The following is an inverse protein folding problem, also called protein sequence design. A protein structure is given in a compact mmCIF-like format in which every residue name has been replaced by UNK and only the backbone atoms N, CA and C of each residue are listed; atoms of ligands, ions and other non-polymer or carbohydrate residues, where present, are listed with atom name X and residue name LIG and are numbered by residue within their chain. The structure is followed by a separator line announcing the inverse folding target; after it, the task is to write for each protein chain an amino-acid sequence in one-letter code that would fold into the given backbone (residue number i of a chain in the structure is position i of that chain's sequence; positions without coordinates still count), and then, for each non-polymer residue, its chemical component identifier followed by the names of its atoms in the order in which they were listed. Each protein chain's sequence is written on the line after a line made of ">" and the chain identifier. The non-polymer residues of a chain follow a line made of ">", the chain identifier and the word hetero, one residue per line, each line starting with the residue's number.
data_IF_933390015080
#
_entry.id   IF_933390015080
#
_cell.length_a   1.000
_cell.length_b   1.000
_cell.length_c   1.000
_cell.angle_alpha   90.00
_cell.angle_beta   90.00
_cell.angle_gamma   90.00
#
_symmetry.space_group_name_H-M   'P 1'
#
loop_
_entity.id
_entity.type
_entity.pdbx_description
1 polymer ?
#
# COMPACT_ATOMS: atom_id res chain seq x y z
N UNK A 1 -26.74 4.05 2.57
CA UNK A 1 -25.39 3.50 3.50
C UNK A 1 -25.00 2.26 2.04
N UNK A 2 -23.78 2.22 1.75
CA UNK A 2 -23.14 1.44 0.43
C UNK A 2 -22.55 0.00 1.53
N UNK A 3 -23.67 -0.79 1.20
CA UNK A 3 -23.53 -2.27 2.09
C UNK A 3 -22.37 -2.75 1.44
N UNK A 4 -21.07 -3.15 2.31
CA UNK A 4 -20.16 -3.90 1.56
C UNK A 4 -19.52 -5.02 2.32
N UNK A 5 -19.24 -5.55 1.83
CA UNK A 5 -19.31 -7.17 1.97
C UNK A 5 -18.02 -7.30 2.49
N UNK A 6 -17.95 -7.60 3.31
CA UNK A 6 -16.45 -8.07 4.13
C UNK A 6 -16.39 -9.59 4.17
N UNK A 7 -14.96 -9.46 3.61
CA UNK A 7 -14.24 -11.31 3.58
C UNK A 7 -12.60 -11.08 4.18
N UNK A 8 -12.49 -12.38 5.24
CA UNK A 8 -11.40 -12.23 5.50
C UNK A 8 -11.03 -13.97 5.02
N UNK A 9 -9.21 -13.63 5.06
CA UNK A 9 -9.04 -15.11 4.65
C UNK A 9 -7.35 -15.18 5.09
N UNK A 10 -7.49 -16.74 5.51
CA UNK A 10 -6.35 -17.06 5.82
C UNK A 10 -5.19 -17.78 5.08
N UNK A 11 -4.26 -18.38 6.14
CA UNK A 11 -3.30 -18.85 5.21
C UNK A 11 -3.90 -20.09 3.86
N UNK A 12 -4.37 -20.88 4.44
CA UNK A 12 -5.01 -21.68 3.94
C UNK A 12 -6.28 -21.44 2.53
N UNK A 13 -6.85 -20.49 3.30
CA UNK A 13 -7.73 -20.22 1.98
C UNK A 13 -7.37 -18.96 0.81
N UNK A 14 -5.74 -18.48 0.82
CA UNK A 14 -5.10 -17.82 0.22
C UNK A 14 -4.59 -18.84 -0.35
N UNK A 15 -3.99 -19.84 -0.05
CA UNK A 15 -3.09 -21.41 -0.70
C UNK A 15 -4.70 -21.99 -1.84
N UNK A 16 -5.25 -22.49 -1.45
CA UNK A 16 -6.57 -22.59 -2.13
C UNK A 16 -6.90 -21.96 -3.21
N UNK A 17 -7.04 -20.68 -2.98
CA UNK A 17 -7.38 -19.26 -3.82
C UNK A 17 -6.15 -19.11 -5.04
N UNK A 18 -5.37 -19.27 -4.95
CA UNK A 18 -3.94 -19.24 -5.86
C UNK A 18 -3.57 -20.67 -6.81
N UNK A 19 -4.15 -21.57 -6.28
CA UNK A 19 -4.21 -23.09 -6.44
C UNK A 19 -4.95 -23.13 -7.81
N UNK A 20 -6.44 -22.44 -7.29
CA UNK A 20 -6.90 -22.82 -7.82
C UNK A 20 -7.93 -21.75 -9.25
N UNK A 21 -7.06 -20.24 -8.85
CA UNK A 21 -7.55 -19.02 -9.41
C UNK A 21 -6.15 -18.62 -10.72
N UNK A 22 -5.01 -19.54 -9.77
CA UNK A 22 -3.92 -18.92 -10.55
C UNK A 22 -2.55 -19.60 -10.73
N UNK A 23 -2.73 -21.05 -11.14
CA UNK A 23 -2.57 -22.36 -11.42
C UNK A 23 -0.64 -22.15 -11.80
N UNK A 24 -0.79 -21.31 -12.75
CA UNK A 24 0.74 -20.44 -13.40
C UNK A 24 1.59 -20.12 -12.57
N UNK A 25 0.83 -19.72 -10.96
CA UNK A 25 1.68 -19.25 -9.93
C UNK A 25 1.97 -20.12 -8.97
N UNK A 26 1.15 -21.12 -9.18
CA UNK A 26 1.21 -22.12 -7.63
C UNK A 26 2.88 -22.43 -7.19
N UNK A 27 3.40 -22.94 -8.34
CA UNK A 27 4.57 -23.63 -7.85
C UNK A 27 5.62 -21.94 -7.30
N UNK A 28 5.66 -20.87 -8.14
CA UNK A 28 6.39 -19.73 -7.16
C UNK A 28 5.96 -19.53 -5.61
N UNK A 29 4.97 -19.65 -5.74
CA UNK A 29 3.88 -19.39 -4.51
C UNK A 29 4.47 -20.04 -3.95
N UNK A 30 4.06 -21.62 -3.44
CA UNK A 30 4.79 -22.66 -2.49
C UNK A 30 6.37 -22.14 -2.10
N UNK A 31 6.93 -20.82 -3.22
CA UNK A 31 8.46 -20.97 -2.49
C UNK A 31 8.30 -19.81 -2.09
N UNK A 32 7.49 -19.00 -1.62
CA UNK A 32 7.61 -17.28 -0.81
C UNK A 32 7.54 -18.03 0.35
N UNK A 33 7.90 -16.99 1.47
CA UNK A 33 7.68 -17.04 2.98
C UNK A 33 6.35 -16.81 2.98
N UNK A 34 5.63 -17.07 4.61
CA UNK A 34 4.48 -16.89 4.46
C UNK A 34 3.75 -15.27 4.12
N UNK A 35 4.79 -14.10 4.34
CA UNK A 35 3.88 -12.77 4.40
C UNK A 35 4.50 -12.58 3.06
N UNK A 36 5.20 -13.01 2.45
CA UNK A 36 5.00 -12.74 0.66
C UNK A 36 3.93 -13.39 0.01
N UNK A 37 3.71 -14.60 0.55
CA UNK A 37 2.54 -14.99 0.12
C UNK A 37 1.25 -14.35 0.21
N UNK A 38 1.09 -13.66 1.20
CA UNK A 38 0.10 -12.77 1.83
C UNK A 38 -0.22 -11.27 0.98
N UNK A 39 1.39 -11.26 0.59
CA UNK A 39 1.21 -9.79 -0.10
C UNK A 39 0.57 -10.50 -1.85
N UNK A 40 1.60 -11.68 -2.40
CA UNK A 40 0.91 -11.89 -3.78
C UNK A 40 -0.67 -12.36 -3.63
N UNK A 41 -1.07 -12.59 -2.50
CA UNK A 41 -2.69 -13.18 -2.23
C UNK A 41 -3.49 -12.22 -2.62
N UNK A 42 -3.08 -10.79 -2.28
CA UNK A 42 -4.13 -9.79 -1.89
C UNK A 42 -3.83 -8.72 -3.55
N UNK A 43 -2.95 -9.09 -4.25
CA UNK A 43 -3.28 -8.66 -5.63
C UNK A 43 -3.45 -10.22 -6.12
N UNK A 44 -4.06 -10.79 -6.39
CA UNK A 44 -4.69 -11.83 -6.94
C UNK A 44 -6.20 -11.72 -6.49
N UNK A 45 -6.67 -11.23 -5.06
CA UNK A 45 -8.34 -10.96 -4.74
C UNK A 45 -8.35 -9.86 -5.51
N UNK A 46 -7.66 -8.85 -5.61
CA UNK A 46 -7.91 -7.33 -6.71
C UNK A 46 -8.03 -7.44 -8.11
N UNK A 47 -7.70 -8.47 -8.31
CA UNK A 47 -7.36 -8.92 -9.95
C UNK A 47 -8.84 -9.70 -10.26
N UNK A 48 -9.10 -11.00 -9.37
CA UNK A 48 -10.29 -11.68 -9.39
C UNK A 48 -11.46 -11.10 -9.12
N UNK A 49 -12.08 -10.22 -7.99
CA UNK A 49 -12.74 -9.63 -7.58
C UNK A 49 -12.87 -8.15 -7.39
N UNK A 50 -12.19 -7.70 -7.93
CA UNK A 50 -11.49 -6.10 -7.43
C UNK A 50 -11.73 -5.32 -6.47
N UNK A 51 -13.02 -4.38 -5.83
CA UNK A 51 -13.08 -4.08 -4.58
C UNK A 51 -12.04 -3.19 -4.09
N UNK A 52 -11.65 -3.27 -2.61
CA UNK A 52 -10.93 -3.14 -1.71
C UNK A 52 -10.95 -4.19 -0.86
N UNK A 53 -9.13 -3.76 -0.84
CA UNK A 53 -8.75 -4.76 0.32
C UNK A 53 -7.73 -3.53 0.99
N UNK A 54 -7.93 -4.34 2.58
CA UNK A 54 -7.49 -3.34 3.47
C UNK A 54 -6.56 -4.26 4.80
N UNK A 55 -5.55 -4.14 5.00
CA UNK A 55 -4.71 -4.72 6.23
C UNK A 55 -5.66 -4.90 7.60
N UNK A 56 -5.36 -6.08 8.21
CA UNK A 56 -6.35 -6.15 9.12
C UNK A 56 -6.85 -4.67 10.41
N UNK A 57 -5.73 -4.02 10.59
CA UNK A 57 -5.05 -3.12 11.20
C UNK A 57 -5.48 -1.31 10.70
N UNK A 58 -5.98 -1.22 9.48
CA UNK A 58 -7.31 -0.17 9.40
C UNK A 58 -8.53 0.01 9.89
N UNK A 59 -8.40 1.32 10.24
CA UNK A 59 -9.90 1.66 11.32
C UNK A 59 -10.35 2.53 9.87
N UNK A 60 -11.32 2.32 9.32
CA UNK A 60 -12.00 2.77 8.58
C UNK A 60 -12.96 4.48 9.56
N UNK A 61 -12.44 5.20 8.48
CA UNK A 61 -12.92 6.57 8.93
C UNK A 61 -14.32 7.22 8.71
N UNK A 62 -14.75 6.81 7.23
CA UNK A 62 -15.37 7.05 6.48
C UNK A 62 -15.58 6.32 5.33
N UNK A 63 -17.26 5.99 4.60
CA UNK A 63 -17.21 5.62 3.64
C UNK A 63 -16.31 5.43 2.00
N UNK A 64 -15.97 5.17 1.43
CA UNK A 64 -15.38 4.99 0.17
C UNK A 64 -16.16 5.42 -0.80
N UNK A 65 -17.36 5.54 -0.90
CA UNK A 65 -18.02 5.86 -1.88
C UNK A 65 -17.74 6.60 -2.64
N UNK A 66 -17.08 8.26 -2.08
CA UNK A 66 -16.73 9.04 -2.48
C UNK A 66 -15.36 8.68 -3.61
N UNK A 67 -14.89 7.44 -3.77
CA UNK A 67 -13.34 7.00 -4.52
C UNK A 67 -14.27 5.95 -5.81
N UNK A 68 -15.26 5.24 -5.51
CA UNK A 68 -15.76 4.50 -6.78
C UNK A 68 -15.79 4.85 -8.03
N UNK A 69 -15.69 6.22 -8.33
CA UNK A 69 -15.59 6.25 -9.91
C UNK A 69 -14.65 6.58 -10.32
N UNK A 70 -13.28 6.02 -9.58
CA UNK A 70 -11.63 5.98 -10.00
C UNK A 70 -11.69 4.50 -10.55
N UNK A 71 -10.55 4.07 -11.12
CA UNK A 71 -10.22 2.65 -12.18
C UNK A 71 -9.71 1.63 -10.85
N UNK A 72 -8.66 2.74 -10.28
CA UNK A 72 -8.56 1.86 -8.53
C UNK A 72 -7.34 2.63 -8.14
N UNK A 73 -6.89 2.63 -6.71
CA UNK A 73 -6.03 3.07 -6.31
C UNK A 73 -5.37 2.46 -5.28
N UNK A 74 -4.12 2.96 -4.70
CA UNK A 74 -3.54 2.32 -3.79
C UNK A 74 -3.05 3.43 -3.00
N UNK A 75 -2.98 3.17 -1.66
CA UNK A 75 -2.82 3.89 -0.59
C UNK A 75 -1.05 4.12 -0.57
N UNK A 76 -0.97 5.56 -0.49
CA UNK A 76 1.08 6.02 -0.75
C UNK A 76 1.22 6.09 1.01
N UNK A 77 2.59 5.15 1.43
CA UNK A 77 3.18 4.86 2.53
C UNK A 77 3.61 6.25 3.01
N UNK A 78 3.80 6.66 4.36
CA UNK A 78 3.86 8.18 5.48
C UNK A 78 4.94 8.60 4.55
N UNK A 79 5.48 9.97 4.43
CA UNK A 79 6.40 10.50 3.81
C UNK A 79 7.62 9.87 4.84
N UNK A 80 6.88 10.24 6.04
CA UNK A 80 8.47 9.98 7.28
C UNK A 80 9.01 8.46 6.67
N UNK A 81 8.14 7.53 6.40
CA UNK A 81 8.56 6.27 5.78
C UNK A 81 9.53 6.16 5.15
N UNK A 82 9.17 7.23 3.95
CA UNK A 82 9.81 7.04 2.08
C UNK A 82 10.68 7.28 2.80
N UNK A 83 10.81 8.39 3.62
CA UNK A 83 12.42 9.35 3.47
C UNK A 83 13.45 8.17 4.88
N UNK A 84 12.68 8.39 5.86
CA UNK A 84 13.75 7.65 7.05
C UNK A 84 13.85 6.49 7.05
N UNK A 85 13.44 5.80 6.05
CA UNK A 85 13.43 4.01 6.34
C UNK A 85 14.03 3.53 4.95
N UNK A 86 13.58 4.57 3.68
CA UNK A 86 13.69 4.24 2.61
C UNK A 86 14.35 4.61 1.45
N UNK A 87 14.62 5.74 2.09
CA UNK A 87 15.50 6.93 1.14
C UNK A 87 15.00 7.94 0.40
N UNK A 88 13.75 7.31 -0.18
CA UNK A 88 13.55 7.77 -1.39
C UNK A 88 11.95 9.03 -0.93
N UNK A 89 12.15 10.13 -1.81
CA UNK A 89 11.85 11.57 -1.52
C UNK A 89 10.35 11.72 -2.96
N UNK A 90 10.17 10.43 -3.52
CA UNK A 90 9.02 10.51 -4.03
C UNK A 90 7.63 9.50 -4.30
N UNK A 91 7.02 9.45 -4.71
CA UNK A 91 5.53 8.60 -4.49
C UNK A 91 6.16 7.14 -4.20
N UNK A 92 6.30 6.59 -3.19
CA UNK A 92 6.07 5.41 -2.17
C UNK A 92 4.50 4.71 -1.88
N UNK A 93 4.25 3.90 -3.03
CA UNK A 93 3.29 2.82 -2.57
C UNK A 93 3.24 1.90 -1.77
N UNK A 94 2.13 2.03 -1.07
CA UNK A 94 1.62 0.98 0.25
C UNK A 94 1.12 -0.27 -0.40
N UNK A 95 1.10 -1.77 0.28
CA UNK A 95 0.75 -2.50 -0.23
C UNK A 95 -0.81 -2.72 0.79
N UNK A 96 -1.06 -2.13 1.87
CA UNK A 96 -1.81 -2.13 2.92
C UNK A 96 -2.76 -1.47 2.89
N UNK A 97 -3.42 -0.32 1.80
CA UNK A 97 -4.84 -0.33 1.52
C UNK A 97 -4.52 0.02 -0.02
N UNK A 98 -5.86 -0.96 -0.64
CA UNK A 98 -5.59 -0.51 -2.32
C UNK A 98 -7.15 -1.27 -2.78
N UNK A 99 -7.08 -0.99 -4.17
CA UNK A 99 -8.49 -1.22 -4.66
C UNK A 99 -8.48 -1.04 -6.25
N UNK A 100 -9.64 -1.74 -6.78
CA UNK A 100 -9.58 -1.86 -8.31
C UNK A 100 -10.65 -1.86 -8.85
N UNK A 101 -11.25 -1.69 -9.86
CA UNK A 101 -12.38 -2.22 -10.61
C UNK A 101 -11.88 -4.38 -10.78
N UNK A 102 -12.75 -5.02 -10.85
CA UNK A 102 -12.36 -6.65 -10.99
C UNK A 102 -11.43 -6.37 -12.94
N UNK A 103 -10.79 -7.32 -12.48
CA UNK A 103 -9.77 -7.72 -13.93
C UNK A 103 -8.92 -6.65 -14.26
N UNK A 104 -8.31 -5.66 -13.28
CA UNK A 104 -7.66 -4.74 -13.48
C UNK A 104 -6.20 -5.17 -14.34
N UNK A 105 -5.63 -5.19 -15.26
CA UNK A 105 -4.18 -6.04 -15.55
C UNK A 105 -3.05 -5.60 -14.78
N UNK A 106 -2.77 -4.45 -14.11
CA UNK A 106 -1.81 -4.36 -13.30
C UNK A 106 -1.69 -5.31 -12.52
N UNK A 107 -2.58 -5.84 -11.95
CA UNK A 107 -2.54 -6.66 -10.78
C UNK A 107 -1.33 -8.24 -11.24
N UNK A 108 -2.00 -8.23 -12.25
CA UNK A 108 -1.56 -9.68 -12.86
C UNK A 108 -0.17 -9.26 -13.48
N UNK A 109 0.15 -8.12 -14.52
CA UNK A 109 1.55 -7.64 -14.57
C UNK A 109 2.71 -7.29 -13.39
N UNK A 110 1.86 -7.21 -12.23
CA UNK A 110 2.67 -7.21 -10.50
C UNK A 110 2.81 -8.56 -10.33
N UNK A 111 1.75 -9.59 -10.28
CA UNK A 111 1.77 -11.09 -9.84
C UNK A 111 3.02 -11.55 -10.74
N UNK A 112 2.76 -11.37 -12.23
CA UNK A 112 4.04 -11.77 -13.24
C UNK A 112 5.53 -11.27 -12.88
N UNK A 113 5.22 -10.09 -12.86
CA UNK A 113 6.74 -9.38 -12.33
C UNK A 113 7.56 -9.98 -11.09
N UNK A 114 6.37 -10.95 -10.25
CA UNK A 114 7.12 -10.80 -8.78
C UNK A 114 7.25 -12.34 -9.31
N UNK A 115 6.99 -13.04 -9.69
CA UNK A 115 7.09 -14.62 -10.61
C UNK A 115 8.72 -14.89 -10.88
N UNK A 116 8.58 -13.88 -12.04
CA UNK A 116 9.97 -13.72 -12.58
C UNK A 116 10.94 -13.83 -12.72
N UNK A 117 11.24 -12.59 -11.08
CA UNK A 117 12.13 -12.37 -9.82
C UNK A 117 12.20 -13.36 -8.56
N UNK A 118 11.27 -14.75 -8.77
CA UNK A 118 11.21 -15.44 -7.15
C UNK A 118 12.36 -16.10 -7.69
N UNK A 119 12.87 -16.70 -6.11
CA UNK A 119 14.05 -17.24 -5.68
C UNK A 119 15.49 -16.58 -5.79
N UNK A 120 15.12 -15.40 -6.21
CA UNK A 120 16.59 -13.90 -5.59
C UNK A 120 16.63 -13.91 -4.15
N UNK A 121 17.23 -13.90 -3.43
CA UNK A 121 18.20 -13.26 -2.20
C UNK A 121 17.09 -12.28 -1.89
N UNK A 122 16.15 -11.62 -0.99
CA UNK A 122 15.45 -10.75 -0.89
C UNK A 122 14.76 -10.52 0.32
N UNK A 123 14.81 -9.18 0.69
CA UNK A 123 13.72 -8.77 1.83
C UNK A 123 12.35 -8.54 1.21
N UNK A 124 11.41 -9.08 1.86
CA UNK A 124 9.70 -8.82 1.06
C UNK A 124 9.60 -8.06 1.04
N UNK A 125 9.14 -6.63 1.45
CA UNK A 125 9.01 -5.27 1.04
C UNK A 125 9.47 -4.93 -0.12
N UNK A 126 11.12 -5.82 -0.95
CA UNK A 126 11.54 -5.69 -2.04
C UNK A 126 11.05 -7.06 -3.11
N UNK A 127 10.80 -8.01 -2.78
CA UNK A 127 10.08 -9.00 -3.38
C UNK A 127 8.65 -9.11 -3.93
N UNK A 128 7.63 -8.28 -2.80
CA UNK A 128 6.35 -8.50 -2.77
C UNK A 128 5.69 -7.42 -2.34
N UNK A 129 6.15 -6.68 -1.65
CA UNK A 129 5.94 -5.52 -0.74
C UNK A 129 5.58 -4.15 -1.55
N UNK A 130 5.98 -2.69 -0.85
CA UNK A 130 5.87 -1.61 -1.18
C UNK A 130 7.11 -1.34 -2.25
N UNK A 131 8.11 -2.11 -2.01
CA UNK A 131 8.87 -1.52 -3.23
C UNK A 131 8.68 -1.73 -4.36
N UNK A 132 8.11 -3.04 -4.07
CA UNK A 132 7.83 -3.94 -5.29
C UNK A 132 6.52 -3.70 -6.43
N UNK A 133 5.87 -3.12 -5.71
CA UNK A 133 4.51 -2.45 -6.03
C UNK A 133 4.67 -1.25 -6.72
N UNK A 134 5.38 0.02 -6.42
CA UNK A 134 6.08 0.86 -6.41
C UNK A 134 6.39 1.03 -7.83
N UNK A 135 7.51 0.13 -7.90
CA UNK A 135 8.10 -0.22 -9.39
C UNK A 135 7.94 -1.03 -10.07
N UNK A 136 6.72 -2.05 -9.60
CA UNK A 136 5.53 -2.25 -10.75
C UNK A 136 4.38 -1.01 -11.41
N UNK A 137 4.35 -0.41 -10.67
CA UNK A 137 3.40 0.70 -10.83
C UNK A 137 4.06 1.82 -11.67
N UNK A 138 5.02 2.25 -11.74
CA UNK A 138 5.92 3.54 -12.15
C UNK A 138 6.28 2.28 -13.73
N UNK A 139 6.57 1.65 -13.71
CA UNK A 139 6.87 0.54 -15.10
C UNK A 139 5.77 0.52 -15.72
N UNK A 140 4.59 0.10 -15.15
CA UNK A 140 3.60 -0.27 -16.03
C UNK A 140 2.72 1.47 -16.38
N UNK A 141 2.88 1.80 -16.05
CA UNK A 141 2.16 3.48 -16.36
C UNK A 141 2.94 4.49 -16.71
N UNK A 142 4.28 4.13 -16.88
CA UNK A 142 5.33 5.48 -17.27
C UNK A 142 5.69 4.94 -18.93
N UNK A 143 5.42 3.79 -19.10
CA UNK A 143 5.83 2.86 -20.66
C UNK A 143 4.43 3.09 -21.14
N UNK A 144 2.93 3.25 -20.56
CA UNK A 144 1.80 4.09 -21.47
C UNK A 144 1.94 5.00 -21.90
N UNK A 145 2.69 5.94 -21.53
CA UNK A 145 2.44 7.38 -21.81
C UNK A 145 3.69 7.07 -22.92
N UNK A 146 4.34 6.85 -22.94
CA UNK A 146 5.84 6.91 -23.71
C UNK A 146 5.23 6.17 -25.11
N UNK A 147 4.10 5.15 -24.96
CA UNK A 147 3.73 4.27 -26.20
C UNK A 147 2.50 5.35 -26.74
N UNK A 148 1.64 6.02 -26.19
CA UNK A 148 0.74 7.24 -26.91
C UNK A 148 1.21 8.36 -27.37
N UNK A 149 2.31 8.63 -26.69
CA UNK A 149 3.37 9.99 -27.62
C UNK A 149 3.57 9.49 -29.07
N UNK A 150 4.10 8.03 -29.13
CA UNK A 150 4.85 7.86 -30.58
C UNK A 150 3.47 7.88 -31.51
N UNK A 151 2.07 7.58 -31.31
CA UNK A 151 1.52 7.48 -32.31
C UNK A 151 0.73 8.80 -32.59
N UNK A 152 1.49 9.86 -31.98
CA UNK A 152 0.42 11.09 -32.44
C UNK A 152 1.85 12.04 -33.17
N UNK A 153 3.13 11.30 -34.10
CA UNK A 153 3.72 11.80 -34.97
C UNK A 153 3.58 11.99 -36.51
N UNK A 154 2.37 12.29 -37.04
CA UNK A 154 1.83 12.63 -38.29
C UNK A 154 0.87 13.87 -38.00
N UNK A 155 1.40 14.94 -38.70
CA UNK A 155 1.09 15.80 -39.42
C UNK A 155 0.30 17.04 -38.92
N UNK A 156 0.60 17.99 -39.08
CA UNK A 156 0.47 19.76 -38.78
C UNK A 156 -0.73 20.05 -39.18
N UNK A 157 -0.97 20.95 -38.24
CA UNK A 157 -1.84 22.41 -38.44
C UNK A 157 -1.55 23.59 -37.66
N UNK A 158 -1.34 24.32 -37.87
CA UNK A 158 -1.38 25.80 -36.95
C UNK A 158 -2.98 26.21 -36.80
N UNK A 159 -2.80 26.48 -35.55
CA UNK A 159 -4.46 27.57 -35.89
C UNK A 159 -4.39 27.51 -33.88
N UNK A 160 -4.58 28.46 -33.40
CA UNK A 160 -5.68 29.61 -32.36
C UNK A 160 -5.74 28.58 -31.06
N UNK A 161 -5.91 29.40 -30.04
CA UNK A 161 -6.05 29.91 -28.57
C UNK A 161 -7.81 29.09 -28.49
N UNK A 162 -8.19 27.97 -27.61
CA UNK A 162 -9.01 27.74 -27.02
C UNK A 162 -8.67 27.28 -25.42
N UNK A 163 -8.65 27.93 -24.82
CA UNK A 163 -8.78 27.82 -22.99
C UNK A 163 -9.59 26.68 -23.42
N UNK A 164 -9.51 25.34 -23.28
CA UNK A 164 -9.59 23.71 -22.73
C UNK A 164 -9.56 23.83 -21.35
N UNK A 165 -10.39 23.61 -20.54
CA UNK A 165 -10.68 23.22 -19.08
C UNK A 165 -9.20 21.66 -19.04
N UNK A 166 -8.15 22.36 -18.49
CA UNK A 166 -7.14 21.09 -18.13
C UNK A 166 -7.69 20.19 -16.85
N UNK A 167 -8.49 19.25 -17.72
CA UNK A 167 -9.41 18.40 -16.74
C UNK A 167 -8.21 17.14 -16.18
N UNK A 168 -7.74 16.88 -14.67
CA UNK A 168 -7.06 16.46 -14.02
C UNK A 168 -6.47 14.73 -15.17
N UNK A 169 -5.26 14.82 -15.31
CA UNK A 169 -4.88 14.19 -16.41
C UNK A 169 -4.67 12.57 -16.07
N UNK A 170 -5.48 12.14 -14.99
CA UNK A 170 -5.97 10.97 -14.98
C UNK A 170 -6.57 10.27 -16.00
N UNK A 171 -5.35 9.12 -16.69
CA UNK A 171 -5.37 8.34 -17.80
C UNK A 171 -6.62 7.41 -17.40
N UNK A 172 -7.43 7.19 -18.25
CA UNK A 172 -8.52 6.45 -18.16
C UNK A 172 -7.69 5.29 -17.77
N UNK A 173 -8.59 4.15 -16.62
CA UNK A 173 -7.59 2.70 -16.68
C UNK A 173 -6.41 2.70 -15.54
N UNK A 174 -5.80 4.45 -15.37
CA UNK A 174 -4.90 4.71 -14.01
C UNK A 174 -5.60 3.56 -12.81
N UNK A 175 -4.36 3.29 -12.18
CA UNK A 175 -4.58 3.27 -10.53
C UNK A 175 -3.85 4.21 -9.79
N UNK A 176 -4.13 5.30 -9.04
CA UNK A 176 -3.67 6.36 -8.80
C UNK A 176 -3.09 5.82 -7.09
N UNK A 177 -2.11 6.19 -7.20
CA UNK A 177 -1.39 6.98 -5.89
C UNK A 177 -2.06 7.69 -4.86
N UNK A 178 -2.42 7.29 -3.68
CA UNK A 178 -3.43 8.35 -3.22
C UNK A 178 -2.62 9.33 -2.02
N UNK A 179 -2.47 10.06 -1.93
CA UNK A 179 -1.83 10.84 -0.20
C UNK A 179 -1.82 10.31 0.49
N UNK A 180 -1.33 10.14 1.53
CA UNK A 180 -1.09 9.50 2.78
C UNK A 180 -1.83 10.25 3.60
N UNK A 181 -2.82 11.17 3.53
CA UNK A 181 -4.07 11.53 4.33
C UNK A 181 -5.10 11.17 3.88
N UNK A 182 -5.06 10.29 2.67
CA UNK A 182 -6.53 9.92 2.66
C UNK A 182 -6.16 8.29 3.26
N UNK A 183 -5.40 7.68 3.70
CA UNK A 183 -5.60 6.14 4.08
C UNK A 183 -4.63 5.73 5.30
N UNK A 184 -3.36 6.56 5.28
CA UNK A 184 -2.04 6.29 5.98
C UNK A 184 -1.80 7.98 6.66
N UNK A 185 -2.86 8.19 7.38
CA UNK A 185 -1.85 9.83 7.88
C UNK A 185 -0.97 9.44 8.66
N UNK A 186 -0.94 8.52 9.86
CA UNK A 186 -0.51 8.29 10.49
C UNK A 186 1.09 7.42 10.24
N UNK A 187 2.18 7.71 11.04
CA UNK A 187 3.87 7.02 11.03
C UNK A 187 2.97 5.49 11.65
N UNK A 188 3.71 4.43 11.55
CA UNK A 188 4.31 3.29 12.59
C UNK A 188 4.75 3.95 13.86
N UNK A 189 4.13 4.89 14.93
CA UNK A 189 4.56 5.49 16.04
C UNK A 189 5.05 4.16 16.91
N UNK A 190 4.96 2.77 16.86
CA UNK A 190 6.22 2.28 17.80
C UNK A 190 7.63 2.02 17.28
N UNK A 191 7.89 2.51 15.82
CA UNK A 191 8.68 2.99 15.65
C UNK A 191 9.79 4.45 15.62
N UNK A 192 8.75 4.96 16.66
CA UNK A 192 9.29 6.74 15.84
C UNK A 192 10.57 6.84 16.62
N UNK A 193 11.14 6.28 18.09
CA UNK A 193 12.44 5.96 17.86
C UNK A 193 13.78 6.39 16.90
N UNK A 194 13.13 5.07 16.09
CA UNK A 194 14.39 4.94 14.89
C UNK A 194 14.20 5.78 13.85
N UNK A 195 13.55 6.20 13.48
CA UNK A 195 13.11 7.55 12.37
C UNK A 195 13.43 8.79 13.26
N UNK A 196 13.55 9.36 14.59
CA UNK A 196 14.27 10.01 15.41
C UNK A 196 15.45 10.02 15.63
N UNK A 197 16.12 8.64 15.65
CA UNK A 197 17.69 8.32 15.79
C UNK A 197 18.06 8.93 14.32
N UNK A 198 17.61 8.17 13.02
CA UNK A 198 17.62 8.47 12.12
C UNK A 198 17.96 9.98 11.96
N UNK A 199 16.81 11.06 12.30
CA UNK A 199 17.21 12.47 11.90
C UNK A 199 18.49 13.24 13.14
N UNK A 200 18.66 12.55 13.86
CA UNK A 200 19.97 12.53 14.80
C UNK A 200 21.16 12.43 14.31
N UNK A 201 21.13 11.17 13.16
CA UNK A 201 22.17 10.67 12.60
C UNK A 201 23.21 11.86 11.56
N UNK A 202 24.61 12.17 12.07
CA UNK A 202 24.77 13.31 10.95
C UNK A 202 25.38 12.75 9.80
N UNK A 203 24.31 11.71 9.16
CA UNK A 203 24.20 11.57 7.66
C UNK A 203 23.50 12.27 6.52
N UNK A 204 22.65 12.73 7.56
CA UNK A 204 21.93 13.65 6.70
C UNK A 204 21.64 15.21 6.23
N UNK A 205 22.60 15.91 7.25
CA UNK A 205 23.21 17.11 7.78
C UNK A 205 23.14 18.20 6.76
N UNK A 206 23.21 18.18 5.43
CA UNK A 206 23.04 18.83 4.27
C UNK A 206 22.01 18.39 3.43
N UNK A 207 20.83 17.37 3.97
CA UNK A 207 19.47 17.74 2.71
C UNK A 207 18.53 18.48 3.21
N UNK A 208 18.15 19.25 2.58
CA UNK A 208 16.81 20.42 2.82
C UNK A 208 15.60 19.69 3.19
N UNK A 209 15.72 18.52 2.34
CA UNK A 209 14.26 17.49 2.48
C UNK A 209 14.01 16.64 3.80
N UNK A 210 15.60 16.36 3.85
CA UNK A 210 15.18 15.45 5.61
C UNK A 210 15.71 15.91 6.63
N UNK A 211 16.16 17.66 5.96
CA UNK A 211 15.54 18.40 7.36
C UNK A 211 13.85 18.93 7.84
N UNK A 212 13.38 18.93 6.82
CA UNK A 212 11.95 19.22 6.59
C UNK A 212 11.43 17.75 7.13
N UNK A 213 11.48 16.98 6.40
CA UNK A 213 10.39 15.76 6.81
C UNK A 213 11.23 15.30 8.81
N UNK A 214 12.32 15.52 9.39
CA UNK A 214 12.33 15.47 10.70
C UNK A 214 12.13 16.71 11.62
N UNK A 215 11.71 17.97 11.15
CA UNK A 215 10.96 18.94 11.43
C UNK A 215 9.32 18.18 11.60
N UNK A 216 8.88 18.06 10.49
CA UNK A 216 7.68 17.14 10.26
C UNK A 216 7.11 16.05 11.72
N UNK A 217 8.20 15.06 11.73
CA UNK A 217 8.41 14.34 12.82
C UNK A 217 7.92 15.04 13.94
N UNK A 218 8.70 15.91 14.59
CA UNK A 218 8.93 16.25 15.70
C UNK A 218 7.33 17.03 15.88
N UNK A 219 6.73 17.64 15.13
CA UNK A 219 5.58 18.33 15.05
C UNK A 219 4.59 17.24 15.11
N UNK A 220 4.56 16.35 14.58
CA UNK A 220 4.02 15.31 14.44
C UNK A 220 3.64 14.41 16.07
N UNK A 221 4.78 13.95 16.54
CA UNK A 221 5.22 13.45 17.67
C UNK A 221 4.78 14.48 18.65
N UNK A 222 4.49 15.70 18.75
CA UNK A 222 4.05 16.43 19.96
C UNK A 222 2.24 16.17 19.51
N UNK A 223 1.94 16.82 18.58
CA UNK A 223 0.83 16.80 18.10
C UNK A 223 -0.04 15.29 18.47
N UNK A 224 0.16 14.08 18.78
CA UNK A 224 -0.25 12.71 18.41
C UNK A 224 -1.28 12.27 18.79
N UNK A 225 -1.33 13.27 20.23
CA UNK A 225 -2.95 12.90 21.22
C UNK A 225 -3.58 13.56 21.42
N UNK A 226 -3.86 14.80 20.29
CA UNK A 226 -4.79 15.72 20.09
C UNK A 226 -5.69 15.35 18.62
N UNK A 227 -4.77 14.67 17.69
CA UNK A 227 -5.52 14.93 15.91
C UNK A 227 -6.31 13.92 15.87
N UNK A 228 -7.42 14.29 15.64
CA UNK A 228 -8.54 13.89 14.66
C UNK A 228 -9.04 13.64 13.56
N UNK A 229 -8.63 12.93 12.96
CA UNK A 229 -8.48 12.33 11.37
C UNK A 229 -10.15 11.96 10.66
N UNK A 230 -10.75 12.54 11.76
CA UNK A 230 -12.29 12.56 11.32
C UNK A 230 -12.68 14.23 11.01
N UNK A 231 -11.33 15.03 11.44
CA UNK A 231 -11.88 16.19 11.30
C UNK A 231 -11.53 16.84 9.49
N UNK A 232 -10.38 16.00 8.82
CA UNK A 232 -10.26 16.26 7.78
C UNK A 232 -10.82 15.11 6.99
N UNK A 233 -11.56 16.30 6.06
CA UNK A 233 -12.87 15.74 5.01
C UNK A 233 -12.11 14.66 3.93
N UNK A 234 -10.78 14.52 3.86
CA UNK A 234 -10.24 13.48 2.62
C UNK A 234 -9.80 12.56 3.60
N UNK A 235 -9.75 12.16 4.83
CA UNK A 235 -8.99 11.11 5.64
C UNK A 235 -10.04 9.84 5.31
N UNK A 236 -10.09 8.83 5.33
CA UNK A 236 -11.05 7.89 4.89
C UNK A 236 -10.75 6.61 5.62
N UNK A 237 -9.55 6.52 5.95
CA UNK A 237 -9.05 5.37 7.34
C UNK A 237 -7.86 5.85 7.73
N UNK A 238 -7.42 5.50 8.84
CA UNK A 238 -6.08 5.35 9.46
C UNK A 238 -5.51 3.45 9.90
N UNK A 239 -4.55 3.50 9.37
CA UNK A 239 -3.50 2.20 9.75
C UNK A 239 -2.86 2.61 10.73
N UNK A 240 -3.31 1.80 11.65
CA UNK A 240 -2.59 1.48 12.65
C UNK A 240 -0.96 0.87 13.00
N UNK A 241 -0.38 0.11 12.39
CA UNK A 241 0.66 -0.27 12.00
C UNK A 241 1.13 -1.56 13.05
N UNK A 242 0.18 -1.83 13.03
CA UNK A 242 0.06 -3.40 14.43
C UNK A 242 1.03 -4.72 13.02
N UNK A 243 2.19 -3.96 13.38
CA UNK A 243 3.36 -4.87 11.77
C UNK A 243 2.93 -6.50 11.84
N UNK A 244 3.12 -7.24 10.92
CA UNK A 244 3.59 -8.73 10.85
C UNK A 244 5.46 -7.95 10.16
N UNK A 245 5.70 -7.40 10.17
CA UNK A 245 6.78 -6.81 9.30
C UNK A 245 8.18 -6.05 9.66
N UNK A 246 7.62 -5.69 10.98
CA UNK A 246 8.51 -4.47 11.30
C UNK A 246 9.75 -5.14 12.13
N UNK A 247 10.80 -4.68 11.28
CA UNK A 247 12.23 -4.90 11.90
C UNK A 247 12.55 -4.38 13.56
N UNK A 248 12.57 -5.00 14.37
CA UNK A 248 12.70 -4.68 15.52
C UNK A 248 13.94 -4.12 16.00
N UNK A 249 13.52 -2.94 16.94
CA UNK A 249 15.28 -2.02 16.79
C UNK A 249 16.49 -2.77 17.00
N UNK A 250 17.32 -2.41 15.78
CA UNK A 250 18.39 -3.38 15.47
C UNK A 250 18.33 -4.63 15.29
N UNK A 251 17.78 -4.93 14.52
CA UNK A 251 18.01 -6.24 13.83
C UNK A 251 17.15 -6.15 12.66
N UNK A 252 18.19 -7.08 11.44
CA UNK A 252 17.90 -7.76 10.58
C UNK A 252 16.76 -8.63 10.34
N UNK A 253 16.25 -9.35 11.64
CA UNK A 253 15.62 -9.77 11.80
C UNK A 253 14.09 -9.60 11.90
N UNK A 254 12.70 -10.00 11.08
CA UNK A 254 11.56 -9.67 10.82
C UNK A 254 11.31 -10.06 12.34
N UNK A 255 10.31 -8.92 13.09
CA UNK A 255 9.29 -9.89 14.42
C UNK A 255 8.34 -10.18 13.87
N UNK A 256 7.60 -11.34 14.48
CA UNK A 256 6.06 -11.74 14.42
C UNK A 256 5.32 -10.84 15.30
N UNK A 257 4.39 -10.96 15.19
CA UNK A 257 3.61 -10.28 16.09
C UNK A 257 3.24 -11.06 17.58
N UNK A 258 3.09 -12.47 17.32
CA UNK A 258 3.31 -13.46 18.20
C UNK A 258 4.47 -12.87 19.48
N UNK A 259 5.53 -12.49 19.13
CA UNK A 259 6.93 -12.45 19.95
C UNK A 259 7.41 -11.14 20.45
N UNK A 260 6.50 -9.83 20.49
CA UNK A 260 6.66 -8.69 20.69
C UNK A 260 5.36 -8.71 21.96
N UNK A 261 5.98 -8.13 23.26
CA UNK A 261 5.17 -8.17 24.59
C UNK A 261 3.87 -7.07 24.11
N UNK A 262 4.82 -5.81 23.99
CA UNK A 262 3.68 -4.57 23.42
C UNK A 262 2.39 -4.87 22.26
N UNK A 263 2.70 -5.44 21.48
CA UNK A 263 1.34 -5.57 20.44
C UNK A 263 0.50 -6.91 20.81
N UNK A 264 0.48 -7.27 22.23
CA UNK A 264 -0.53 -8.49 22.53
C UNK A 264 -1.68 -7.72 23.26
N UNK A 265 -1.27 -6.36 23.47
CA UNK A 265 -2.52 -5.76 24.65
C UNK A 265 -3.20 -5.12 23.76
N UNK A 266 -3.68 -4.94 22.40
CA UNK A 266 -4.35 -4.73 21.30
C UNK A 266 -5.22 -5.42 20.65
N UNK A 267 -4.79 -6.92 20.25
CA UNK A 267 -5.72 -7.98 19.63
C UNK A 267 -6.30 -8.17 20.02
N UNK A 268 -7.55 -8.51 20.22
CA UNK A 268 -8.46 -9.13 20.38
C UNK A 268 -8.41 -10.30 20.20
N UNK A 269 -8.40 -10.90 21.30
CA UNK A 269 -8.55 -12.17 20.76
C UNK A 269 -9.60 -12.61 19.68
N UNK A 270 -9.39 -13.40 18.81
CA UNK A 270 -10.32 -13.52 17.74
C UNK A 270 -11.08 -14.54 19.27
N UNK A 271 -12.76 -14.51 18.97
CA UNK A 271 -13.66 -15.20 19.23
C UNK A 271 -13.72 -16.27 18.64
N UNK A 272 -12.79 -17.41 18.47
CA UNK A 272 -13.23 -18.59 17.47
C UNK A 272 -14.44 -19.55 17.93
N UNK A 273 -15.52 -18.59 17.16
CA UNK A 273 -16.82 -20.18 17.02
C UNK A 273 -16.57 -20.90 16.07
N UNK A 274 -17.02 -22.05 16.13
CA UNK A 274 -16.90 -22.84 14.91
C UNK A 274 -18.20 -22.83 14.69
N UNK A 275 -18.37 -22.46 13.07
CA UNK A 275 -18.99 -22.85 12.22
C UNK A 275 -20.44 -22.02 11.72
N UNK A 276 -20.09 -20.83 11.89
CA UNK A 276 -20.98 -19.31 10.97
C UNK A 276 -19.96 -18.42 10.14
N UNK A 277 -20.69 -17.87 9.35
CA UNK A 277 -20.16 -16.70 8.46
C UNK A 277 -19.65 -15.64 9.37
N UNK A 278 -18.43 -15.27 9.37
CA UNK A 278 -17.73 -14.54 9.02
C UNK A 278 -17.67 -12.88 9.28
N UNK A 279 -18.75 -12.32 9.97
CA UNK A 279 -19.04 -10.86 10.35
C UNK A 279 -18.24 -10.38 11.61
N UNK A 280 -17.66 -9.12 11.03
CA UNK A 280 -17.52 -7.80 11.54
C UNK A 280 -18.75 -6.64 11.12
N UNK A 281 -19.46 -6.11 11.61
CA UNK A 281 -20.71 -4.92 11.27
C UNK A 281 -19.42 -3.86 11.15
N UNK A 282 -19.28 -3.14 10.00
CA UNK A 282 -19.03 -1.93 9.75
C UNK A 282 -20.24 -0.90 9.83
#
# INVERSE_FOLDING_TARGET
>A
MSDYKLVFWDDSDNQKFIDTRFPVFSYAYSMMKPVEKADFARYGYLYAFGGVYADMDNKCIRTLDKLKHKHGYIAMEPLLHAVLLEHRFHQFASNALMASRKGHVFWLYLMTAIVIKSGKKGDPVSNTGPRKITKAHQAFFMNSTTAANKTDGGAHGDGDDDDDDVGDGHAIGMIDIMPEEYFMPEPAWWNIDAMRKTCLEAEFDEDERVLQVCKELERRYDARETVNHADNPNTYSVHNWRCTWCRGTGTEIFVNITSHPKLREGCLKPVIEPNEHRWIKC
#
